data_IF_010694651979
#
_entry.id   IF_010694651979
#
_cell.length_a   1.000
_cell.length_b   1.000
_cell.length_c   1.000
_cell.angle_alpha   90.00
_cell.angle_beta   90.00
_cell.angle_gamma   90.00
#
_symmetry.space_group_name_H-M   'P 1'
#
loop_
_entity.id
_entity.type
_entity.pdbx_description
1 polymer ?
#
# COMPACT_ATOMS: atom_id res chain seq x y z
N UNK A 1 -28.03 28.24 -66.30
CA UNK A 1 -27.53 28.19 -64.85
C UNK A 1 -27.48 26.90 -64.09
N UNK A 2 -26.39 26.96 -63.40
CA UNK A 2 -26.30 25.37 -63.08
C UNK A 2 -26.33 25.70 -61.65
N UNK A 3 -27.21 25.07 -60.99
CA UNK A 3 -27.29 25.30 -59.39
C UNK A 3 -26.64 23.96 -59.10
N UNK A 4 -25.08 24.36 -58.08
CA UNK A 4 -24.38 23.37 -56.95
C UNK A 4 -25.06 23.29 -55.67
N UNK A 5 -25.20 21.95 -55.37
CA UNK A 5 -26.13 21.21 -54.43
C UNK A 5 -24.72 21.25 -53.46
N UNK A 6 -24.58 22.00 -52.46
CA UNK A 6 -24.04 21.74 -51.46
C UNK A 6 -24.11 20.30 -50.54
N UNK A 7 -23.17 19.86 -50.12
CA UNK A 7 -23.46 18.54 -49.35
C UNK A 7 -23.12 19.14 -48.05
N UNK A 8 -23.93 18.40 -47.73
CA UNK A 8 -24.24 18.79 -45.94
C UNK A 8 -22.67 17.28 -45.04
N UNK A 9 -22.01 17.96 -44.89
CA UNK A 9 -20.99 16.95 -43.84
C UNK A 9 -21.90 16.86 -42.27
N UNK A 10 -22.37 15.27 -42.12
CA UNK A 10 -22.63 15.53 -41.18
C UNK A 10 -21.18 14.45 -39.80
N UNK A 11 -20.60 15.51 -39.54
CA UNK A 11 -20.08 15.24 -38.09
C UNK A 11 -20.39 14.51 -37.11
N UNK A 12 -20.64 13.46 -36.96
CA UNK A 12 -20.51 12.14 -36.11
C UNK A 12 -19.42 12.50 -35.10
N UNK A 13 -19.91 13.01 -33.79
CA UNK A 13 -19.56 13.36 -32.08
C UNK A 13 -19.34 12.23 -31.48
N UNK A 14 -18.25 11.25 -31.97
CA UNK A 14 -17.88 10.48 -31.44
C UNK A 14 -17.25 11.04 -29.47
N UNK A 15 -18.30 10.64 -28.22
CA UNK A 15 -18.16 11.10 -27.60
C UNK A 15 -17.70 9.38 -27.02
N UNK A 16 -15.97 10.01 -26.72
CA UNK A 16 -15.27 8.33 -26.14
C UNK A 16 -15.76 8.69 -24.23
N UNK A 17 -16.26 7.77 -23.68
CA UNK A 17 -16.41 7.71 -22.48
C UNK A 17 -15.32 7.53 -21.44
N UNK A 18 -14.33 8.53 -21.35
CA UNK A 18 -13.12 8.53 -20.66
C UNK A 18 -13.46 7.74 -19.35
N UNK A 19 -13.18 6.66 -19.13
CA UNK A 19 -12.60 5.83 -18.03
C UNK A 19 -12.55 6.63 -16.67
N UNK A 20 -12.96 7.46 -16.21
CA UNK A 20 -12.28 8.20 -14.63
C UNK A 20 -11.72 6.63 -14.34
N UNK A 21 -9.88 6.86 -14.20
CA UNK A 21 -9.23 5.32 -13.84
C UNK A 21 -9.01 6.42 -11.68
N UNK A 22 -10.46 6.50 -11.11
CA UNK A 22 -10.41 6.30 -10.31
C UNK A 22 -9.28 5.89 -9.27
N UNK A 23 -7.93 6.48 -9.16
CA UNK A 23 -7.04 6.40 -8.66
C UNK A 23 -6.97 6.25 -7.07
N UNK A 24 -6.94 5.07 -6.46
CA UNK A 24 -7.35 4.61 -5.64
C UNK A 24 -5.99 5.07 -5.07
N UNK A 25 -6.03 6.73 -4.60
CA UNK A 25 -4.73 6.56 -3.93
C UNK A 25 -4.58 6.36 -2.71
N UNK A 26 -3.64 5.41 -2.14
CA UNK A 26 -3.24 4.66 -1.02
C UNK A 26 -2.78 5.63 0.10
N UNK A 27 -3.65 5.79 1.37
CA UNK A 27 -3.20 5.88 2.73
C UNK A 27 -1.90 6.73 2.78
N UNK A 28 -0.65 5.29 2.33
CA UNK A 28 0.72 4.92 2.38
C UNK A 28 1.53 5.04 1.28
N UNK A 29 2.22 4.93 1.63
CA UNK A 29 3.65 4.78 0.23
C UNK A 29 4.55 4.12 0.42
N UNK A 30 5.72 3.74 -0.57
CA UNK A 30 6.86 2.60 -0.56
C UNK A 30 7.75 3.51 0.50
N UNK A 31 8.36 2.76 1.25
CA UNK A 31 9.45 3.06 2.25
C UNK A 31 8.60 3.36 3.94
N UNK A 32 7.25 2.94 3.70
CA UNK A 32 6.74 3.20 5.27
C UNK A 32 6.49 2.22 5.80
N UNK A 33 6.15 2.13 7.07
CA UNK A 33 5.80 0.82 7.93
C UNK A 33 4.50 1.30 8.59
N UNK A 34 3.81 0.26 8.54
CA UNK A 34 2.16 0.19 9.09
C UNK A 34 1.76 -0.86 10.30
N UNK A 35 1.10 -0.44 11.54
CA UNK A 35 0.87 -1.68 12.63
C UNK A 35 -0.36 -1.78 12.42
N UNK A 36 -1.02 -2.91 11.91
CA UNK A 36 -2.14 -3.30 12.28
C UNK A 36 -2.74 -3.20 14.21
N UNK A 37 -3.86 -2.67 14.34
CA UNK A 37 -4.52 -2.91 15.73
C UNK A 37 -5.80 -3.44 15.57
N UNK A 38 -6.23 -3.91 16.49
CA UNK A 38 -7.62 -4.42 17.10
C UNK A 38 -8.46 -3.35 17.71
N UNK A 39 -9.44 -2.74 17.23
CA UNK A 39 -10.33 -1.87 17.71
C UNK A 39 -11.01 -2.08 18.42
N UNK A 40 -11.73 -3.17 18.69
CA UNK A 40 -12.85 -3.77 19.38
C UNK A 40 -12.92 -4.37 20.15
N UNK A 41 -11.34 -5.01 21.16
CA UNK A 41 -11.18 -5.46 22.70
C UNK A 41 -11.62 -3.95 23.25
N UNK A 42 -12.00 -4.57 24.59
CA UNK A 42 -12.33 -3.67 25.52
C UNK A 42 -11.49 -3.53 26.15
N UNK A 43 -10.98 -1.42 26.13
CA UNK A 43 -9.89 -0.74 26.75
C UNK A 43 -8.76 -1.15 27.12
N UNK A 44 -8.74 -2.73 28.07
CA UNK A 44 -7.74 -3.36 28.71
C UNK A 44 -6.75 -4.19 27.61
N UNK A 45 -7.01 -4.73 26.75
CA UNK A 45 -6.24 -5.39 25.52
C UNK A 45 -6.16 -4.72 24.53
N UNK A 46 -5.64 -3.97 24.23
CA UNK A 46 -5.28 -3.52 22.75
C UNK A 46 -4.22 -4.46 22.43
N UNK A 47 -4.60 -5.34 21.64
CA UNK A 47 -3.05 -6.32 21.29
C UNK A 47 -2.88 -5.17 20.00
N UNK A 48 -1.51 -5.05 19.54
CA UNK A 48 -0.31 -4.50 18.80
C UNK A 48 -0.73 -6.01 17.63
N UNK A 49 -1.55 -5.84 16.87
CA UNK A 49 -1.05 -6.18 15.48
C UNK A 49 0.40 -6.69 14.59
N UNK A 50 0.27 -7.18 13.31
CA UNK A 50 1.56 -6.83 13.03
C UNK A 50 1.91 -6.00 12.40
N UNK A 51 3.37 -5.33 12.10
CA UNK A 51 3.72 -4.56 11.46
C UNK A 51 4.27 -4.81 9.79
N UNK A 52 3.58 -4.49 8.89
CA UNK A 52 4.19 -4.25 7.65
C UNK A 52 4.83 -3.16 6.98
N UNK A 53 5.63 -3.05 6.33
CA UNK A 53 6.80 -2.72 5.04
C UNK A 53 6.02 -2.48 4.03
N UNK A 54 6.03 -1.46 3.50
CA UNK A 54 5.82 -0.84 2.18
C UNK A 54 6.97 -1.01 1.36
N UNK A 55 7.29 -1.96 0.57
CA UNK A 55 8.94 -2.28 0.12
C UNK A 55 8.77 -1.24 -1.53
N UNK A 56 7.86 -1.73 -2.17
CA UNK A 56 7.36 -0.49 -3.61
C UNK A 56 5.87 -1.09 -4.05
N UNK A 57 5.74 0.45 -5.02
CA UNK A 57 4.32 0.40 -5.21
C UNK A 57 4.65 -0.59 -6.87
N UNK A 58 3.43 -1.56 -7.05
CA UNK A 58 3.53 -2.45 -8.20
C UNK A 58 2.38 -1.85 -8.50
N UNK A 59 1.56 -0.79 -9.11
CA UNK A 59 0.51 -0.21 -9.62
C UNK A 59 -0.83 -0.59 -8.97
N UNK A 60 -1.56 -0.91 -9.18
CA UNK A 60 -2.42 -1.59 -8.52
C UNK A 60 -2.21 -2.54 -7.52
N UNK A 61 -1.22 -2.51 -6.58
CA UNK A 61 -0.38 -3.57 -5.32
C UNK A 61 0.47 -3.12 -4.93
N UNK A 62 0.80 -3.18 -3.53
CA UNK A 62 1.91 -2.71 -3.00
C UNK A 62 2.85 -4.28 -2.81
N UNK A 63 4.18 -4.21 -2.95
CA UNK A 63 4.97 -5.31 -2.14
C UNK A 63 5.27 -4.96 -0.92
N UNK A 64 4.51 -6.09 -0.19
CA UNK A 64 5.08 -5.86 1.10
C UNK A 64 5.96 -6.83 2.26
N UNK A 65 5.97 -6.57 3.31
CA UNK A 65 6.97 -7.23 3.99
C UNK A 65 5.99 -7.36 5.44
N UNK A 66 6.57 -8.41 6.29
CA UNK A 66 6.59 -8.45 7.83
C UNK A 66 7.22 -8.29 8.74
N UNK A 67 6.86 -7.76 9.69
CA UNK A 67 8.43 -7.87 10.77
C UNK A 67 8.17 -9.05 11.93
N UNK A 68 8.77 -10.06 11.84
CA UNK A 68 8.67 -10.88 12.54
C UNK A 68 10.10 -11.40 12.89
N UNK A 69 10.60 -11.62 14.20
CA UNK A 69 12.03 -12.11 14.94
C UNK A 69 13.19 -11.48 14.66
N UNK A 70 12.90 -9.54 14.43
CA UNK A 70 13.68 -8.91 13.78
C UNK A 70 14.40 -8.83 12.71
N UNK A 71 13.64 -9.16 12.41
CA UNK A 71 13.55 -9.43 10.46
C UNK A 71 12.15 -8.99 10.00
N UNK A 72 12.56 -8.47 8.47
CA UNK A 72 11.73 -8.52 7.85
C UNK A 72 11.40 -9.66 6.75
N UNK A 73 10.18 -10.22 7.05
CA UNK A 73 10.02 -11.40 5.87
C UNK A 73 8.74 -10.73 4.97
N UNK A 74 9.22 -11.37 3.65
CA UNK A 74 8.34 -10.92 2.48
C UNK A 74 6.90 -11.41 2.71
N UNK A 75 5.78 -10.32 2.17
CA UNK A 75 4.76 -11.43 2.29
C UNK A 75 3.67 -11.46 0.97
N UNK A 76 4.51 -11.13 -0.18
CA UNK A 76 3.60 -11.07 -1.35
C UNK A 76 3.03 -9.48 -1.68
N UNK A 77 2.54 -9.46 -2.80
CA UNK A 77 1.62 -8.23 -3.00
C UNK A 77 0.16 -8.15 -2.09
N UNK A 78 -0.06 -7.05 -1.87
CA UNK A 78 -1.03 -6.73 -1.58
C UNK A 78 -1.81 -5.11 -2.26
N UNK A 79 -3.57 -5.53 -2.49
CA UNK A 79 -3.95 -4.17 -3.18
C UNK A 79 -3.53 -3.16 -2.43
N UNK A 80 -3.56 -2.23 -3.03
CA UNK A 80 -3.35 -0.38 -1.93
C UNK A 80 -4.67 0.49 -1.22
N UNK A 81 -5.21 -1.10 -1.40
CA UNK A 81 -6.76 -1.01 -0.57
C UNK A 81 -6.91 -1.53 1.00
N UNK A 82 -5.46 -2.55 0.75
CA UNK A 82 -5.69 -3.84 1.92
C UNK A 82 -5.20 -3.15 3.88
N UNK A 83 -4.26 -1.85 3.49
CA UNK A 83 -4.16 -1.06 4.79
C UNK A 83 -5.23 -0.21 4.48
N UNK A 84 -6.51 -0.28 4.58
CA UNK A 84 -7.97 0.11 4.62
C UNK A 84 -8.05 0.50 5.70
N UNK A 85 -8.56 0.72 7.09
CA UNK A 85 -9.02 1.05 8.18
C UNK A 85 -10.39 0.30 8.22
N UNK A 86 -11.15 -0.85 8.91
CA UNK A 86 -12.13 -1.22 9.17
C UNK A 86 -12.77 -1.18 10.67
N UNK A 87 -14.21 -1.68 11.21
CA UNK A 87 -14.83 -1.91 12.56
C UNK A 87 -13.89 -2.40 12.94
N UNK A 88 -13.30 -2.94 13.09
CA UNK A 88 -12.38 -4.42 14.01
C UNK A 88 -10.77 -3.77 13.81
N UNK A 89 -10.21 -3.02 12.81
CA UNK A 89 -9.48 -3.77 12.27
C UNK A 89 -8.15 -2.04 12.09
N UNK A 90 -7.54 -1.33 12.81
CA UNK A 90 -7.49 -0.09 12.56
C UNK A 90 -5.66 -0.37 11.52
N UNK A 91 -5.12 0.58 10.83
CA UNK A 91 -4.08 0.80 9.97
C UNK A 91 -3.52 1.63 10.52
N UNK A 92 -2.44 1.85 11.46
CA UNK A 92 -1.56 3.33 11.96
C UNK A 92 0.36 3.51 11.54
N UNK A 93 0.73 4.78 10.83
CA UNK A 93 1.89 4.71 10.42
C UNK A 93 2.48 5.05 11.48
N UNK A 94 3.44 3.97 11.09
CA UNK A 94 4.62 3.90 12.14
C UNK A 94 5.95 3.96 11.58
N UNK A 95 7.35 4.20 12.86
CA UNK A 95 8.97 4.00 12.02
C UNK A 95 8.42 2.62 12.31
N UNK A 96 9.62 2.34 10.89
CA UNK A 96 10.40 0.91 10.28
C UNK A 96 10.56 0.42 11.75
N UNK A 97 10.83 -0.65 12.17
CA UNK A 97 12.05 -1.41 13.27
C UNK A 97 13.11 -1.63 12.79
N UNK A 98 14.07 -1.32 13.12
CA UNK A 98 15.27 -1.81 12.79
C UNK A 98 15.65 -3.27 13.73
N UNK A 99 16.01 -4.03 13.29
CA UNK A 99 16.31 -5.86 13.58
C UNK A 99 17.86 -5.54 14.77
N UNK A 100 18.31 -4.53 14.09
CA UNK A 100 19.84 -4.48 14.32
C UNK A 100 20.73 -3.86 13.66
N UNK A 101 20.07 -2.37 12.76
CA UNK A 101 21.29 -1.88 12.37
C UNK A 101 21.99 -1.00 12.84
N UNK A 102 21.91 -0.39 14.54
CA UNK A 102 21.94 0.64 14.99
C UNK A 102 22.85 -0.31 16.34
N UNK A 103 23.20 -1.76 16.58
CA UNK A 103 23.32 -2.70 16.91
C UNK A 103 24.80 -2.56 16.73
N UNK A 104 25.74 -2.29 17.75
CA UNK A 104 27.12 -2.68 17.52
C UNK A 104 27.92 -3.97 17.34
N UNK A 105 28.78 -3.63 16.64
CA UNK A 105 29.70 -4.94 15.74
C UNK A 105 29.57 -6.06 16.51
N UNK A 106 30.07 -5.70 17.90
CA UNK A 106 30.32 -6.91 18.82
C UNK A 106 28.65 -7.58 19.59
N UNK A 107 27.39 -6.94 19.42
CA UNK A 107 26.27 -7.81 19.01
C UNK A 107 26.07 -8.44 17.76
N UNK A 108 26.30 -7.97 16.81
CA UNK A 108 26.11 -8.53 15.50
C UNK A 108 27.08 -9.55 15.31
N UNK A 109 27.86 -10.34 15.93
CA UNK A 109 28.50 -11.21 15.80
C UNK A 109 28.33 -12.39 16.94
N UNK A 110 27.73 -11.93 17.73
CA UNK A 110 27.65 -13.18 18.93
C UNK A 110 26.08 -13.56 18.31
N UNK A 111 25.54 -13.27 17.40
CA UNK A 111 24.32 -13.90 17.24
C UNK A 111 24.74 -14.96 15.97
N UNK A 112 26.17 -14.97 15.78
CA UNK A 112 26.29 -15.65 14.59
C UNK A 112 27.56 -17.14 14.91
N UNK A 113 27.31 -16.91 15.99
CA UNK A 113 28.14 -18.52 16.77
C UNK A 113 26.71 -19.42 16.85
N UNK A 114 27.08 -20.29 16.47
CA UNK A 114 26.39 -21.93 16.10
C UNK A 114 26.62 -22.76 17.20
#
# INVERSE_FOLDING_TARGET
>A
MKKVKSLFVSVLLVTSYGCKNSGHKSRFSPGQCVVEKQNNYASYVKQSGPIYKIDSDQGKNFKVSIWHNHSWLYQGLKRKNYFKDRKTLVYNGINCPDGRSKASITDKLKGIDL
#
